data_IF_687562805147
#
_entry.id   IF_687562805147
#
_cell.length_a   1.000
_cell.length_b   1.000
_cell.length_c   1.000
_cell.angle_alpha   90.00
_cell.angle_beta   90.00
_cell.angle_gamma   90.00
#
_symmetry.space_group_name_H-M   'P 1'
#
loop_
_entity.id
_entity.type
_entity.pdbx_description
1 polymer ?
#
# COMPACT_ATOMS: atom_id res chain seq x y z
N UNK A 1 15.93 5.64 8.93
CA UNK A 1 14.60 5.73 8.34
C UNK A 1 14.98 4.81 6.08
N UNK A 2 13.97 3.86 5.66
CA UNK A 2 14.09 3.04 4.64
C UNK A 2 13.87 4.05 4.09
N UNK A 3 14.53 3.85 2.76
CA UNK A 3 14.27 4.33 1.33
C UNK A 3 12.84 4.80 0.89
N UNK A 4 12.09 5.32 0.61
CA UNK A 4 10.68 5.19 0.07
C UNK A 4 10.77 5.06 -2.01
N UNK A 5 10.39 4.16 -2.27
CA UNK A 5 10.44 3.12 -3.82
C UNK A 5 9.32 4.28 -3.90
N UNK A 6 9.61 4.98 -5.26
CA UNK A 6 8.70 5.34 -6.07
C UNK A 6 7.66 4.50 -6.68
N UNK A 7 7.89 3.42 -6.92
CA UNK A 7 7.34 1.94 -7.16
C UNK A 7 6.54 1.88 -5.93
N UNK A 8 6.31 1.72 -5.10
CA UNK A 8 5.43 1.84 -3.73
C UNK A 8 4.54 2.67 -4.00
N UNK A 9 5.06 3.71 -4.33
CA UNK A 9 3.80 5.14 -4.58
C UNK A 9 2.98 4.77 -5.11
N UNK A 10 3.67 4.89 -6.37
CA UNK A 10 2.76 4.48 -8.13
C UNK A 10 1.68 2.76 -7.59
N UNK A 11 1.96 2.14 -7.07
CA UNK A 11 1.32 1.17 -7.19
C UNK A 11 -0.04 1.24 -5.73
N UNK A 12 0.32 2.21 -4.70
CA UNK A 12 -0.52 2.82 -3.73
C UNK A 12 -1.56 3.10 -4.55
N UNK A 13 -1.31 4.62 -5.11
CA UNK A 13 -2.36 5.25 -6.55
C UNK A 13 -3.06 4.11 -6.93
N UNK A 14 -2.09 3.42 -8.02
CA UNK A 14 -2.96 1.96 -8.60
C UNK A 14 -3.76 1.52 -8.31
N UNK A 15 -3.54 1.06 -6.64
CA UNK A 15 -4.69 0.24 -5.74
C UNK A 15 -5.83 1.14 -5.93
N UNK A 16 -5.69 2.55 -5.33
CA UNK A 16 -7.09 3.25 -5.64
C UNK A 16 -7.82 3.45 -6.38
N UNK A 17 -7.18 3.64 -7.70
CA UNK A 17 -7.65 4.19 -8.89
C UNK A 17 -8.41 2.94 -9.37
N UNK A 18 -8.15 1.36 -8.94
CA UNK A 18 -8.83 0.28 -9.63
C UNK A 18 -9.80 -0.05 -8.93
N UNK A 19 -9.70 0.30 -7.63
CA UNK A 19 -10.55 -0.01 -6.84
C UNK A 19 -11.81 1.28 -7.02
N UNK A 20 -11.69 2.51 -6.95
CA UNK A 20 -12.61 3.50 -7.70
C UNK A 20 -13.33 3.25 -9.15
N UNK A 21 -12.49 2.43 -9.57
CA UNK A 21 -13.06 1.66 -11.02
C UNK A 21 -13.77 1.03 -10.97
N UNK A 22 -14.21 0.37 -10.06
CA UNK A 22 -14.92 -1.03 -9.87
C UNK A 22 -14.21 -2.54 -9.74
N UNK A 23 -12.57 -2.13 -9.63
CA UNK A 23 -12.24 -3.69 -9.09
C UNK A 23 -13.33 -4.48 -8.09
N UNK A 24 -12.81 -5.35 -7.77
CA UNK A 24 -13.52 -6.39 -6.95
C UNK A 24 -12.80 -5.93 -5.43
N UNK A 25 -13.62 -6.05 -4.20
CA UNK A 25 -13.53 -5.94 -3.07
C UNK A 25 -14.03 -6.48 -2.46
N UNK A 26 -13.54 -7.51 -1.47
CA UNK A 26 -14.52 -8.22 -0.18
C UNK A 26 -13.18 -8.69 0.81
N UNK A 27 -13.36 -8.14 1.79
CA UNK A 27 -12.29 -7.81 2.98
C UNK A 27 -12.22 -9.29 3.60
N UNK A 28 -12.80 -10.62 3.31
CA UNK A 28 -12.50 -11.75 3.79
C UNK A 28 -12.09 -12.33 2.69
N UNK A 29 -11.99 -12.28 1.09
CA UNK A 29 -11.69 -12.77 0.38
C UNK A 29 -9.81 -12.31 0.25
N UNK A 30 -8.51 -13.04 0.48
CA UNK A 30 -7.31 -12.92 0.66
C UNK A 30 -6.91 -12.19 -0.60
N UNK A 31 -7.32 -12.34 -1.93
CA UNK A 31 -6.81 -11.42 -2.73
C UNK A 31 -7.56 -10.74 -3.60
N UNK A 32 -8.84 -10.35 -2.59
CA UNK A 32 -9.66 -8.68 -3.09
C UNK A 32 -9.92 -7.79 -1.30
N UNK A 33 -8.96 -8.29 -0.68
CA UNK A 33 -9.28 -7.29 0.48
C UNK A 33 -8.37 -5.85 0.65
N UNK A 34 -7.69 -5.32 1.32
CA UNK A 34 -7.03 -4.19 1.33
C UNK A 34 -5.44 -4.77 0.83
N UNK A 35 -4.64 -5.47 1.82
CA UNK A 35 -3.78 -6.29 1.52
C UNK A 35 -3.10 -7.22 0.19
N UNK A 36 -4.52 -7.94 -0.40
CA UNK A 36 -5.14 -8.55 -1.48
C UNK A 36 -4.56 -7.78 -2.67
N UNK A 37 -5.74 -6.18 -2.83
CA UNK A 37 -5.15 -5.66 -3.55
C UNK A 37 -3.95 -4.87 -3.87
N UNK A 38 -3.19 -4.39 -3.11
CA UNK A 38 -1.96 -3.63 -3.33
C UNK A 38 -0.83 -5.19 -3.43
N UNK A 39 -1.44 -6.29 -3.67
CA UNK A 39 -0.35 -7.34 -3.74
C UNK A 39 -0.05 -7.20 -5.30
N UNK A 40 -1.62 -7.48 -5.80
CA UNK A 40 -1.63 -7.34 -6.89
C UNK A 40 -1.17 -6.33 -8.19
N UNK A 41 -0.86 -5.15 -7.32
CA UNK A 41 -0.30 -4.24 -8.11
C UNK A 41 1.09 -3.75 -7.95
N UNK A 42 1.94 -5.26 -6.54
CA UNK A 42 3.54 -4.56 -6.81
C UNK A 42 4.46 -6.26 -7.33
N UNK A 43 3.00 -7.04 -7.43
CA UNK A 43 3.15 -8.94 -7.92
C UNK A 43 3.03 -9.01 -8.91
N UNK A 44 3.57 -10.22 -9.88
CA UNK A 44 2.96 -10.73 -10.98
C UNK A 44 1.44 -11.37 -10.66
N UNK A 45 1.11 -11.92 -9.16
CA UNK A 45 0.23 -12.83 -9.22
C UNK A 45 -1.17 -11.78 -9.07
N UNK A 46 -2.16 -12.92 -9.90
CA UNK A 46 -3.43 -12.50 -10.21
C UNK A 46 -4.37 -12.74 -8.28
N UNK A 47 -5.53 -12.23 -8.57
CA UNK A 47 -6.83 -11.84 -7.22
C UNK A 47 -6.78 -13.49 -6.96
N UNK A 48 -6.56 -14.46 -7.58
CA UNK A 48 -7.27 -15.90 -7.71
C UNK A 48 -5.87 -16.81 -7.51
N UNK A 49 -4.57 -15.89 -8.08
CA UNK A 49 -3.50 -17.02 -7.45
C UNK A 49 -2.95 -16.50 -5.54
N UNK A 50 -3.50 -15.11 -5.01
CA UNK A 50 -3.33 -14.45 -4.18
C UNK A 50 -3.92 -15.18 -3.23
N UNK A 51 -5.36 -15.20 -3.51
CA UNK A 51 -6.55 -16.16 -3.26
C UNK A 51 -6.08 -17.40 -2.43
N UNK A 52 -5.68 -18.31 -3.83
CA UNK A 52 -5.54 -19.74 -3.79
C UNK A 52 -4.12 -19.92 -2.53
N UNK A 53 -3.02 -19.19 -2.77
CA UNK A 53 -1.69 -19.17 -1.82
C UNK A 53 -2.40 -18.78 -0.36
N UNK A 54 -3.00 -18.06 -0.06
CA UNK A 54 -3.26 -17.72 1.35
C UNK A 54 -4.44 -18.58 2.26
N UNK A 55 -5.11 -19.84 1.37
CA UNK A 55 -5.67 -20.70 1.36
C UNK A 55 -5.17 -22.01 2.17
N UNK A 56 -3.51 -21.81 1.75
CA UNK A 56 -2.72 -22.64 2.74
C UNK A 56 -2.56 -22.64 4.37
N UNK A 57 -2.84 -21.14 4.69
CA UNK A 57 -3.38 -21.50 6.10
C UNK A 57 -4.51 -20.25 6.45
N UNK A 58 -5.41 -20.49 7.70
CA UNK A 58 -6.03 -19.50 8.33
C UNK A 58 -6.08 -18.68 8.36
N UNK A 59 -6.98 -17.42 8.42
CA UNK A 59 -6.87 -16.12 8.79
C UNK A 59 -6.56 -15.40 7.78
N UNK A 60 -6.52 -13.84 8.26
CA UNK A 60 -6.36 -12.34 7.52
C UNK A 60 -5.08 -12.03 6.93
N UNK A 61 -4.81 -11.51 6.09
CA UNK A 61 -3.45 -11.26 6.21
C UNK A 61 -2.82 -10.52 7.61
N UNK A 62 -3.31 -9.84 8.58
CA UNK A 62 -2.54 -10.03 10.06
C UNK A 62 -2.07 -11.12 10.57
N UNK A 63 -3.07 -11.98 10.75
CA UNK A 63 -2.27 -13.72 10.96
C UNK A 63 -1.60 -14.00 10.31
N UNK A 64 -1.57 -14.17 8.30
CA UNK A 64 -0.40 -14.62 8.22
C UNK A 64 0.71 -14.00 7.73
N UNK A 65 0.56 -12.51 8.36
CA UNK A 65 2.17 -11.50 8.57
C UNK A 65 2.38 -12.29 9.64
N UNK A 66 2.03 -12.32 11.28
CA UNK A 66 2.56 -12.99 12.31
C UNK A 66 2.89 -14.44 11.87
N UNK A 67 2.84 -15.18 10.82
CA UNK A 67 3.70 -16.40 10.98
C UNK A 67 4.06 -16.34 9.32
N UNK A 68 4.63 -15.16 8.91
CA UNK A 68 5.48 -15.02 8.15
C UNK A 68 7.10 -15.18 8.44
N UNK A 69 7.03 -16.40 7.29
CA UNK A 69 9.38 -16.99 7.70
C UNK A 69 9.44 -16.81 5.87
N UNK A 70 10.83 -16.12 5.75
CA UNK A 70 11.13 -15.89 4.18
C UNK A 70 11.32 -17.15 3.74
N UNK A 71 11.78 -18.64 5.13
CA UNK A 71 12.38 -19.91 4.47
C UNK A 71 11.41 -21.28 4.51
N UNK A 72 9.87 -21.23 4.77
CA UNK A 72 8.96 -21.54 5.46
C UNK A 72 8.63 -22.69 3.72
N UNK A 73 8.80 -21.94 2.77
CA UNK A 73 8.46 -22.46 1.64
C UNK A 73 6.50 -22.30 1.28
N UNK A 74 5.78 -21.82 2.28
CA UNK A 74 4.44 -21.17 2.10
C UNK A 74 4.22 -19.86 0.53
N UNK A 75 3.97 -20.44 -0.44
CA UNK A 75 3.27 -19.15 -1.34
C UNK A 75 3.19 -17.90 -1.41
N UNK A 76 2.71 -17.91 0.13
CA UNK A 76 2.00 -16.39 0.40
C UNK A 76 3.52 -15.59 0.76
N UNK A 77 4.22 -16.81 1.86
CA UNK A 77 5.44 -15.91 2.22
C UNK A 77 6.58 -15.16 0.88
N UNK A 78 6.25 -16.01 -0.20
CA UNK A 78 7.06 -15.36 -1.68
C UNK A 78 6.41 -14.18 -1.89
N UNK A 79 4.70 -13.78 -1.99
CA UNK A 79 4.06 -12.67 -2.20
C UNK A 79 4.44 -11.53 -1.10
N UNK A 80 4.91 -12.13 0.30
CA UNK A 80 5.11 -10.89 0.94
C UNK A 80 6.30 -10.41 0.88
N UNK A 81 7.27 -11.57 0.56
CA UNK A 81 8.84 -11.40 -0.28
C UNK A 81 8.15 -9.93 -0.93
N UNK A 82 7.76 -10.41 -2.12
CA UNK A 82 8.31 -9.72 -3.15
C UNK A 82 7.54 -7.70 -2.79
N UNK A 83 6.50 -7.90 -1.78
CA UNK A 83 6.09 -6.87 -1.49
C UNK A 83 7.19 -5.69 -0.80
N UNK A 84 7.50 -6.42 0.41
CA UNK A 84 8.92 -6.18 0.88
C UNK A 84 10.15 -5.38 0.25
N UNK A 85 10.10 -6.32 -0.97
CA UNK A 85 11.72 -5.82 -1.71
C UNK A 85 11.21 -4.50 -2.33
N UNK A 86 9.53 -4.29 -2.54
CA UNK A 86 9.52 -2.73 -2.95
C UNK A 86 9.54 -1.50 -1.83
N UNK A 87 9.53 -1.81 -0.94
CA UNK A 87 9.65 -0.73 0.08
C UNK A 87 8.57 -1.27 1.46
N UNK A 88 7.82 -2.07 0.93
CA UNK A 88 6.49 -1.83 2.27
C UNK A 88 7.36 -2.63 3.40
N UNK A 89 6.57 -2.36 4.40
CA UNK A 89 6.82 -3.03 5.39
C UNK A 89 5.85 -4.40 6.36
N UNK A 90 6.35 -4.94 6.93
CA UNK A 90 5.20 -5.99 7.80
C UNK A 90 3.78 -4.89 8.51
N UNK A 91 4.73 -3.80 9.21
CA UNK A 91 3.76 -3.20 9.61
C UNK A 91 2.74 -2.26 9.16
N UNK A 92 3.29 -1.63 7.40
CA UNK A 92 2.47 -1.51 6.74
C UNK A 92 1.41 -2.47 6.31
N UNK A 93 1.72 -3.50 6.08
CA UNK A 93 0.71 -4.51 5.68
C UNK A 93 -0.57 -4.92 6.75
N UNK A 94 -0.16 -4.95 7.88
CA UNK A 94 -0.71 -5.13 9.68
C UNK A 94 -1.59 -3.66 9.30
N UNK A 95 -1.59 -2.63 9.55
CA UNK A 95 -1.93 -1.16 9.27
C UNK A 95 -3.07 -0.96 7.88
N UNK A 96 -2.72 -1.91 6.75
CA UNK A 96 -2.95 -1.58 5.57
C UNK A 96 -4.07 -2.42 5.78
N UNK A 97 -4.09 -3.55 6.55
CA UNK A 97 -4.94 -4.34 6.39
C UNK A 97 -6.45 -4.36 7.84
N UNK A 98 -6.09 -2.94 8.45
CA UNK A 98 -7.06 -2.45 9.29
C UNK A 98 -7.73 -1.12 9.26
N UNK A 99 -6.67 -0.27 8.25
CA UNK A 99 -6.76 1.01 8.09
C UNK A 99 -6.29 1.85 9.69
N UNK A 100 -5.07 1.02 9.74
CA UNK A 100 -4.43 1.57 11.58
C UNK A 100 -3.50 2.29 11.48
N UNK A 101 -2.63 2.69 10.46
CA UNK A 101 -1.57 3.35 10.62
C UNK A 101 -1.57 4.68 11.18
N UNK A 102 -1.03 4.97 12.27
CA UNK A 102 -1.01 6.55 13.24
C UNK A 102 -0.45 7.45 12.34
N UNK A 103 0.30 7.20 11.92
CA UNK A 103 0.78 7.93 10.51
C UNK A 103 0.03 8.39 9.43
N UNK A 104 -0.58 7.52 9.05
CA UNK A 104 -2.07 8.10 7.81
C UNK A 104 -3.25 8.62 8.39
N UNK A 105 -3.14 8.47 9.18
CA UNK A 105 -4.73 8.54 10.52
C UNK A 105 -4.15 10.03 10.59
N UNK A 106 -3.18 10.44 11.26
CA UNK A 106 -3.09 11.64 10.98
C UNK A 106 -3.22 12.84 10.36
N UNK A 107 -2.88 12.48 8.92
CA UNK A 107 -3.32 13.45 8.06
C UNK A 107 -4.98 13.66 7.54
N UNK A 108 -5.62 12.66 8.62
CA UNK A 108 -7.25 12.74 8.35
C UNK A 108 -7.66 13.63 9.27
N UNK A 109 -8.77 14.61 9.21
CA UNK A 109 -9.31 14.73 10.01
C UNK A 109 -10.34 14.01 11.17
N UNK A 110 -10.21 14.57 12.26
CA UNK A 110 -10.19 13.13 13.67
C UNK A 110 -11.73 12.53 13.80
N UNK A 111 -12.85 13.43 12.96
CA UNK A 111 -14.06 12.56 12.88
C UNK A 111 -14.07 11.47 11.70
N UNK A 112 -13.16 12.27 10.63
CA UNK A 112 -13.31 10.86 9.29
C UNK A 112 -12.40 9.60 9.66
N UNK A 113 -11.31 10.05 10.47
CA UNK A 113 -10.52 8.56 11.30
C UNK A 113 -11.01 7.66 12.09
N UNK A 114 -11.60 8.40 13.03
CA UNK A 114 -12.64 7.94 13.76
C UNK A 114 -14.02 6.92 13.18
N UNK A 115 -14.21 6.64 11.95
CA UNK A 115 -14.99 6.65 11.11
C UNK A 115 -15.07 5.61 10.10
N UNK A 116 -13.68 5.48 9.59
CA UNK A 116 -13.04 4.35 8.76
C UNK A 116 -13.48 2.78 9.02
N UNK A 117 -14.07 1.95 8.62
CA UNK A 117 -14.33 0.44 8.31
C UNK A 117 -13.41 -0.06 7.37
N UNK A 118 -12.18 -0.87 8.09
CA UNK A 118 -11.68 -2.15 6.82
C UNK A 118 -12.31 -3.18 5.95
N UNK A 119 -13.66 -2.54 6.28
CA UNK A 119 -14.63 -3.44 5.67
C UNK A 119 -15.88 -2.80 4.55
N UNK A 120 -15.19 -1.54 4.26
CA UNK A 120 -16.00 -0.57 3.18
C UNK A 120 -14.77 -0.04 2.27
N UNK A 121 -15.06 -0.27 1.09
CA UNK A 121 -14.02 0.27 0.29
C UNK A 121 -14.35 1.27 -0.34
N UNK A 122 -14.90 2.49 0.31
CA UNK A 122 -14.67 3.80 -0.02
C UNK A 122 -13.40 4.25 1.07
N UNK A 123 -13.56 3.89 2.34
CA UNK A 123 -12.86 4.46 3.20
C UNK A 123 -11.32 3.33 3.30
N UNK A 124 -11.32 2.69 2.23
CA UNK A 124 -9.69 1.56 1.69
C UNK A 124 -9.18 2.45 1.30
N UNK A 125 -10.03 3.05 -0.10
CA UNK A 125 -9.60 3.89 -0.79
C UNK A 125 -9.43 5.24 -0.17
N UNK A 126 -9.95 5.80 0.25
CA UNK A 126 -9.75 7.27 1.27
C UNK A 126 -8.50 6.94 1.69
N UNK A 127 -8.26 5.45 2.63
CA UNK A 127 -7.02 5.27 3.38
C UNK A 127 -5.61 5.71 2.35
N UNK A 128 -5.86 4.65 1.14
CA UNK A 128 -4.71 4.47 -0.21
C UNK A 128 -4.07 5.95 -0.66
N UNK A 129 -5.46 7.14 -0.94
CA UNK A 129 -5.10 7.88 -1.38
C UNK A 129 -4.14 8.66 -0.36
N UNK A 130 -4.18 8.42 0.70
CA UNK A 130 -3.70 9.45 2.20
C UNK A 130 -2.45 8.82 2.04
N UNK A 131 -2.26 7.79 2.12
CA UNK A 131 -0.86 6.60 2.16
C UNK A 131 -0.40 7.51 1.54
N UNK A 132 -0.39 7.19 0.14
CA UNK A 132 0.23 7.80 -1.42
C UNK A 132 0.68 9.12 -0.78
N UNK A 133 -0.07 10.04 -0.80
CA UNK A 133 0.28 11.54 -0.27
C UNK A 133 1.64 11.64 0.81
N UNK A 134 1.11 11.08 1.82
CA UNK A 134 2.18 10.36 2.75
C UNK A 134 3.35 10.29 2.20
N UNK A 135 3.04 8.74 1.98
CA UNK A 135 4.71 8.60 1.15
C UNK A 135 5.65 9.20 0.03
N UNK A 136 4.43 10.19 -0.51
CA UNK A 136 5.36 11.54 -1.88
C UNK A 136 5.58 11.91 -0.83
N UNK A 137 4.99 13.15 0.49
CA UNK A 137 5.76 13.95 1.21
C UNK A 137 7.17 13.64 1.68
N UNK A 138 6.97 12.42 2.00
CA UNK A 138 8.13 11.55 2.87
C UNK A 138 9.27 11.54 1.94
N UNK A 139 8.81 10.58 0.55
CA UNK A 139 10.02 10.74 -0.65
C UNK A 139 10.70 12.15 -0.89
N UNK A 140 9.63 13.16 -1.39
CA UNK A 140 9.89 14.61 -2.14
C UNK A 140 11.27 15.21 -0.21
N UNK A 141 11.40 14.38 0.39
CA UNK A 141 11.67 15.58 1.46
C UNK A 141 13.03 14.96 1.48
N UNK A 142 13.27 14.02 1.22
CA UNK A 142 14.39 12.88 0.91
C UNK A 142 15.00 12.83 -0.07
N UNK A 143 14.60 14.26 -1.08
CA UNK A 143 15.34 14.41 -2.51
C UNK A 143 15.61 15.95 -2.29
N UNK A 144 16.37 16.16 -1.57
CA UNK A 144 16.89 18.09 -1.16
C UNK A 144 17.02 18.68 -2.97
N UNK A 145 17.80 17.97 -3.87
CA UNK A 145 18.53 18.16 -5.08
C UNK A 145 17.46 18.86 -6.11
N UNK A 146 16.26 17.64 -6.34
CA UNK A 146 15.26 18.24 -7.48
C UNK A 146 14.39 19.00 -7.23
N UNK A 147 14.50 19.83 -6.47
CA UNK A 147 13.55 21.18 -5.94
C UNK A 147 14.28 22.14 -6.51
N UNK A 148 15.90 22.46 -6.35
CA UNK A 148 16.91 23.36 -7.17
C UNK A 148 16.64 23.32 -8.35
N UNK A 149 16.73 21.93 -9.29
CA UNK A 149 16.97 22.30 -10.76
C UNK A 149 15.21 22.42 -11.17
N UNK A 150 14.38 22.53 -10.87
CA UNK A 150 13.15 22.95 -11.36
C UNK A 150 12.73 24.25 -11.57
N UNK A 151 13.29 25.23 -10.26
CA UNK A 151 13.00 26.09 -10.01
C UNK A 151 14.45 27.16 -11.37
N UNK A 152 15.79 26.52 -11.15
CA UNK A 152 16.55 26.76 -12.28
C UNK A 152 15.85 26.70 -14.05
N UNK A 153 15.21 25.48 -14.09
CA UNK A 153 14.70 25.70 -15.54
C UNK A 153 13.58 26.96 -16.13
N UNK A 154 12.54 27.16 -14.96
CA UNK A 154 11.60 27.99 -14.99
C UNK A 154 12.15 29.52 -15.19
N UNK A 155 14.07 30.24 -14.86
CA UNK A 155 14.09 30.99 -14.53
C UNK A 155 14.95 31.44 -16.41
N UNK A 156 15.21 30.54 -17.34
CA UNK A 156 15.62 30.61 -17.59
C UNK A 156 14.85 30.72 -19.22
N UNK A 157 13.86 31.54 -19.54
CA UNK A 157 12.80 31.98 -20.81
C UNK A 157 12.79 33.62 -20.87
N UNK A 158 13.57 34.12 -20.84
CA UNK A 158 13.82 35.28 -21.34
C UNK A 158 15.06 35.91 -22.20
N UNK A 159 15.20 35.26 -23.39
CA UNK A 159 15.77 35.98 -24.36
C UNK A 159 15.19 35.57 -25.68
#
# INVERSE_FOLDING_TARGET
MKAIHPELIAAVERTAKKLKDGASYQWGHMGACNCGNLAQELTPFSKAEIHRYAMERSGDWNDQILEFCPSSGYPLDLIIERMLSYGVTLEDLRHLERLSSPEVLAQMPLKRRNSLSHNKKDDVIYYLETWADLLRMKWESQQPGVKIEALKKNSFSVH
#
